data_IF_574730078465
#
_entry.id   IF_574730078465
#
_cell.length_a   1.000
_cell.length_b   1.000
_cell.length_c   1.000
_cell.angle_alpha   90.00
_cell.angle_beta   90.00
_cell.angle_gamma   90.00
#
_symmetry.space_group_name_H-M   'P 1'
#
loop_
_entity.id
_entity.type
_entity.pdbx_description
1 polymer ?
#
# COMPACT_ATOMS: atom_id res chain seq x y z
N UNK A 1 -28.69 14.32 -50.95
CA UNK A 1 -29.92 14.41 -51.07
C UNK A 1 -30.33 13.00 -51.27
N UNK A 2 -31.25 12.20 -50.37
CA UNK A 2 -32.25 11.14 -50.35
C UNK A 2 -32.23 10.25 -51.62
N UNK A 3 -31.48 8.86 -51.36
CA UNK A 3 -32.80 7.93 -52.08
C UNK A 3 -32.77 6.86 -51.03
N UNK A 4 -33.91 6.74 -50.17
CA UNK A 4 -34.12 5.66 -49.16
C UNK A 4 -35.02 4.51 -49.98
N UNK A 5 -35.13 2.95 -49.54
CA UNK A 5 -35.98 2.52 -49.84
C UNK A 5 -36.57 2.29 -50.68
N UNK A 6 -36.34 0.93 -51.59
CA UNK A 6 -37.68 0.14 -51.65
C UNK A 6 -37.05 -0.88 -53.25
N UNK A 7 -36.12 -2.63 -52.80
CA UNK A 7 -37.23 -3.63 -53.72
C UNK A 7 -36.91 -4.77 -52.35
N UNK A 8 -37.83 -5.15 -51.75
CA UNK A 8 -38.58 -6.28 -50.87
C UNK A 8 -38.01 -7.62 -52.16
N UNK A 9 -37.21 -8.65 -52.05
CA UNK A 9 -36.80 -9.36 -53.07
C UNK A 9 -37.42 -10.93 -52.02
N UNK A 10 -38.76 -11.12 -52.32
CA UNK A 10 -39.32 -11.93 -51.92
C UNK A 10 -39.20 -13.16 -51.35
N UNK A 11 -39.03 -13.71 -50.15
CA UNK A 11 -38.94 -14.77 -49.52
C UNK A 11 -39.84 -16.11 -50.12
N UNK A 12 -39.42 -17.13 -50.53
CA UNK A 12 -39.95 -18.35 -50.99
C UNK A 12 -40.08 -19.32 -49.48
N UNK A 13 -41.37 -19.66 -49.17
CA UNK A 13 -41.97 -20.76 -48.69
C UNK A 13 -40.98 -21.78 -48.18
N UNK A 14 -40.68 -22.04 -46.50
CA UNK A 14 -40.11 -23.21 -46.19
C UNK A 14 -40.37 -23.40 -44.77
N UNK A 15 -41.38 -23.58 -43.60
CA UNK A 15 -41.58 -23.69 -42.45
C UNK A 15 -40.60 -24.35 -41.56
N UNK A 16 -40.20 -23.63 -40.91
CA UNK A 16 -40.59 -24.50 -39.05
C UNK A 16 -40.04 -23.40 -38.23
N UNK A 17 -40.67 -22.46 -37.70
CA UNK A 17 -41.00 -22.31 -36.69
C UNK A 17 -40.79 -22.90 -35.75
N UNK A 18 -39.43 -22.93 -35.00
CA UNK A 18 -39.06 -23.52 -33.54
C UNK A 18 -38.86 -22.33 -32.79
N UNK A 19 -40.04 -22.07 -32.14
CA UNK A 19 -39.82 -21.29 -30.79
C UNK A 19 -39.50 -22.05 -29.50
N UNK A 20 -38.53 -21.34 -28.78
CA UNK A 20 -38.04 -21.79 -27.63
C UNK A 20 -37.10 -22.44 -27.83
N UNK A 21 -35.53 -21.72 -27.41
CA UNK A 21 -34.87 -21.77 -25.64
C UNK A 21 -33.79 -20.67 -25.75
N UNK A 22 -34.48 -19.66 -24.78
CA UNK A 22 -33.41 -18.80 -24.23
C UNK A 22 -32.37 -19.66 -23.87
N UNK A 23 -31.03 -19.11 -23.89
CA UNK A 23 -29.83 -19.17 -24.09
C UNK A 23 -29.36 -18.02 -22.68
N UNK A 24 -29.23 -18.41 -21.71
CA UNK A 24 -28.41 -17.91 -20.51
C UNK A 24 -27.39 -18.53 -20.49
N UNK A 25 -26.60 -18.72 -21.61
CA UNK A 25 -25.31 -18.87 -20.91
C UNK A 25 -24.80 -17.99 -20.59
N UNK A 26 -24.90 -17.45 -19.61
CA UNK A 26 -23.89 -16.72 -18.35
C UNK A 26 -23.77 -17.83 -17.17
N UNK A 27 -23.31 -18.99 -17.43
CA UNK A 27 -22.83 -19.58 -16.20
C UNK A 27 -21.54 -20.28 -16.36
N UNK A 28 -20.60 -19.88 -17.24
CA UNK A 28 -19.21 -20.06 -16.93
C UNK A 28 -17.47 -19.30 -17.23
N UNK A 29 -18.05 -18.29 -16.31
CA UNK A 29 -16.90 -17.01 -15.68
C UNK A 29 -16.89 -16.94 -14.01
N UNK A 30 -16.96 -18.15 -13.20
CA UNK A 30 -16.98 -18.06 -12.22
C UNK A 30 -15.90 -18.77 -11.40
N UNK A 31 -15.05 -19.26 -12.28
CA UNK A 31 -13.58 -20.46 -11.53
C UNK A 31 -12.13 -19.75 -12.30
N UNK A 32 -12.48 -18.77 -12.95
CA UNK A 32 -11.14 -18.11 -13.60
C UNK A 32 -11.17 -16.54 -13.33
N UNK A 33 -12.36 -16.25 -12.79
CA UNK A 33 -12.58 -14.74 -12.01
C UNK A 33 -12.22 -15.22 -10.69
N UNK A 34 -12.95 -15.95 -9.54
CA UNK A 34 -12.15 -16.57 -8.56
C UNK A 34 -10.78 -16.55 -8.23
N UNK A 35 -9.91 -17.29 -9.03
CA UNK A 35 -8.72 -17.35 -9.48
C UNK A 35 -7.81 -16.13 -9.47
N UNK A 36 -8.61 -15.48 -10.34
CA UNK A 36 -7.69 -14.51 -10.65
C UNK A 36 -7.77 -12.87 -9.32
N UNK A 37 -8.70 -13.12 -8.88
CA UNK A 37 -9.06 -12.37 -7.49
C UNK A 37 -8.18 -12.75 -6.00
N UNK A 38 -8.27 -14.29 -6.09
CA UNK A 38 -7.61 -14.93 -4.92
C UNK A 38 -5.61 -14.87 -5.49
N UNK A 39 -5.34 -14.03 -6.42
CA UNK A 39 -3.86 -13.96 -6.58
C UNK A 39 -3.38 -12.51 -6.92
N UNK A 40 -4.89 -11.73 -7.04
CA UNK A 40 -4.87 -10.31 -6.99
C UNK A 40 -5.01 -10.05 -5.35
N UNK A 41 -5.59 -11.09 -4.84
CA UNK A 41 -5.05 -10.72 -3.21
C UNK A 41 -4.03 -10.98 -2.00
N UNK A 42 -3.70 -12.29 -2.89
CA UNK A 42 -2.44 -12.47 -2.35
C UNK A 42 -1.45 -11.69 -2.59
N UNK A 43 -1.10 -11.08 -3.95
CA UNK A 43 -0.35 -9.63 -4.20
C UNK A 43 -0.65 -8.64 -3.12
N UNK A 44 -1.98 -8.02 -3.11
CA UNK A 44 -2.10 -6.77 -2.17
C UNK A 44 -1.22 -7.47 -1.24
N UNK A 45 -1.59 -8.89 0.07
CA UNK A 45 -1.14 -8.99 1.07
C UNK A 45 0.26 -8.65 1.37
N UNK A 46 1.14 -9.61 0.27
CA UNK A 46 2.69 -8.93 0.16
C UNK A 46 3.25 -7.73 -0.47
N UNK A 47 2.09 -7.01 -0.68
CA UNK A 47 2.86 -5.49 -1.28
C UNK A 47 2.05 -4.70 0.58
N UNK A 48 1.31 -5.11 1.02
CA UNK A 48 1.18 -4.52 2.57
C UNK A 48 2.15 -4.79 3.45
N UNK A 49 2.65 -6.30 3.33
CA UNK A 49 3.66 -7.02 4.18
C UNK A 49 5.39 -6.36 3.98
N UNK A 50 5.66 -6.07 2.99
CA UNK A 50 6.39 -5.12 2.36
C UNK A 50 6.62 -3.43 2.56
N UNK A 51 5.46 -3.07 2.85
CA UNK A 51 5.07 -1.70 2.94
C UNK A 51 5.40 -1.75 4.42
N UNK A 52 5.09 -2.16 5.06
CA UNK A 52 5.23 -2.47 6.54
C UNK A 52 6.59 -2.85 6.81
N UNK A 53 7.45 -3.54 5.99
CA UNK A 53 8.57 -4.21 6.64
C UNK A 53 9.28 -2.33 5.86
N UNK A 54 9.33 -1.64 5.10
CA UNK A 54 9.91 -0.96 4.87
C UNK A 54 10.15 0.16 6.10
N UNK A 55 8.54 0.10 6.61
CA UNK A 55 8.41 1.75 7.99
C UNK A 55 8.98 0.92 9.04
N UNK A 56 9.13 0.03 9.08
CA UNK A 56 9.69 -0.61 10.10
C UNK A 56 11.31 -0.70 10.13
N UNK A 57 12.05 -0.71 8.65
CA UNK A 57 13.64 -0.18 8.65
C UNK A 57 13.57 0.71 8.88
N UNK A 58 12.73 2.08 8.20
CA UNK A 58 13.08 3.36 8.35
C UNK A 58 13.27 3.63 9.55
N UNK A 59 12.23 3.02 10.53
CA UNK A 59 11.74 3.68 11.99
C UNK A 59 13.29 3.38 12.41
N UNK A 60 13.78 1.70 12.32
CA UNK A 60 15.29 1.07 12.65
C UNK A 60 16.64 2.08 12.61
N UNK A 61 16.58 2.31 11.18
CA UNK A 61 17.56 3.48 10.57
C UNK A 61 17.29 4.80 11.76
N UNK A 62 17.03 5.83 11.35
CA UNK A 62 15.97 6.84 12.03
C UNK A 62 16.89 6.66 13.40
N UNK A 63 16.40 5.40 14.39
CA UNK A 63 16.98 5.02 15.91
C UNK A 63 18.16 5.06 15.92
N UNK A 64 18.88 4.07 15.03
CA UNK A 64 20.48 4.13 15.12
C UNK A 64 20.75 5.53 14.65
N UNK A 65 20.82 6.28 13.91
CA UNK A 65 21.26 7.59 13.48
C UNK A 65 21.59 8.49 14.79
N UNK A 66 19.76 8.31 15.70
CA UNK A 66 19.79 9.17 16.94
C UNK A 66 21.09 8.90 17.75
N UNK A 67 20.74 7.48 17.78
CA UNK A 67 21.64 6.80 19.20
C UNK A 67 23.63 7.24 18.56
N UNK A 68 23.61 7.13 17.02
CA UNK A 68 24.78 7.61 16.51
C UNK A 68 25.38 8.98 17.40
N UNK A 69 24.00 9.42 17.16
CA UNK A 69 24.91 11.04 17.25
C UNK A 69 25.32 11.27 18.49
N UNK A 70 23.97 10.84 19.20
CA UNK A 70 23.79 10.81 20.85
C UNK A 70 25.33 10.26 21.46
N UNK A 71 25.73 9.24 21.04
CA UNK A 71 27.37 8.89 21.68
C UNK A 71 28.43 9.87 21.39
N UNK A 72 28.35 10.33 19.70
CA UNK A 72 29.49 11.62 19.63
C UNK A 72 29.22 12.88 20.31
N UNK A 73 28.02 13.16 20.28
CA UNK A 73 27.63 14.11 21.51
C UNK A 73 28.06 14.47 22.75
N UNK A 74 27.96 13.12 23.22
CA UNK A 74 28.28 12.81 24.98
C UNK A 74 29.92 12.31 24.65
N UNK A 75 30.97 12.03 23.59
CA UNK A 75 31.89 11.82 23.35
C UNK A 75 32.81 13.56 23.20
N UNK A 76 32.34 14.45 22.80
CA UNK A 76 32.50 15.85 22.52
C UNK A 76 31.99 16.26 23.93
N UNK A 77 31.53 15.94 24.80
CA UNK A 77 31.22 17.22 25.83
C UNK A 77 31.74 16.11 26.60
N UNK A 78 32.49 14.83 26.81
CA UNK A 78 33.45 14.81 27.85
C UNK A 78 35.17 15.17 27.17
N UNK A 79 35.29 16.11 26.14
CA UNK A 79 36.61 16.84 26.21
C UNK A 79 36.13 18.09 26.86
N UNK A 80 35.34 18.55 26.99
CA UNK A 80 34.86 19.72 27.56
C UNK A 80 35.78 19.60 29.12
N UNK A 81 36.63 21.02 29.44
CA UNK A 81 37.25 21.00 30.52
C UNK A 81 36.32 21.77 31.40
N UNK A 82 35.17 22.30 30.94
CA UNK A 82 34.77 23.33 31.67
C UNK A 82 33.97 22.62 32.55
N UNK A 83 33.09 22.44 33.82
CA UNK A 83 32.10 21.33 33.74
C UNK A 83 30.82 21.82 34.10
N UNK A 84 30.11 23.06 33.63
CA UNK A 84 29.27 23.35 33.60
C UNK A 84 28.54 23.40 32.23
N UNK A 85 29.88 23.87 31.16
CA UNK A 85 29.90 23.68 29.79
C UNK A 85 29.53 21.63 29.10
N UNK A 86 29.84 21.19 30.02
CA UNK A 86 29.68 19.92 29.99
C UNK A 86 28.53 19.36 30.29
N UNK A 87 27.95 19.32 31.49
CA UNK A 87 26.80 18.78 31.88
C UNK A 87 25.47 19.72 30.90
N UNK A 88 25.76 21.01 30.72
CA UNK A 88 24.70 21.30 29.80
C UNK A 88 24.96 21.02 27.85
N UNK A 89 26.09 20.23 27.62
CA UNK A 89 26.38 19.78 26.21
C UNK A 89 25.53 18.68 26.53
N UNK A 90 25.89 17.39 27.45
CA UNK A 90 25.34 16.19 27.79
C UNK A 90 24.04 16.07 28.34
N UNK A 91 23.04 17.27 28.53
CA UNK A 91 22.02 17.68 28.88
C UNK A 91 20.86 17.48 27.26
N UNK A 92 21.77 18.59 26.87
CA UNK A 92 21.34 19.01 25.46
C UNK A 92 21.26 17.41 24.49
N UNK A 93 22.11 16.62 24.69
CA UNK A 93 22.47 15.66 24.18
C UNK A 93 21.43 15.12 24.38
N UNK A 94 21.09 14.43 25.11
CA UNK A 94 19.84 13.14 26.13
C UNK A 94 18.69 13.73 25.09
N UNK A 95 18.39 15.18 25.40
CA UNK A 95 17.07 15.95 24.92
C UNK A 95 16.73 15.92 23.56
N UNK A 96 17.72 15.78 22.78
CA UNK A 96 17.94 15.96 21.32
C UNK A 96 17.72 14.61 20.90
N UNK A 97 18.32 13.63 21.63
CA UNK A 97 18.08 12.08 21.38
C UNK A 97 16.46 11.83 21.55
N UNK A 98 16.25 12.41 23.20
CA UNK A 98 14.91 12.16 23.22
C UNK A 98 13.83 12.78 22.38
N UNK A 99 14.10 13.52 21.79
CA UNK A 99 12.96 14.36 20.42
C UNK A 99 13.36 13.65 19.13
N UNK A 100 14.46 12.78 18.94
CA UNK A 100 14.88 12.64 17.52
C UNK A 100 14.16 10.75 17.79
N UNK A 101 14.17 10.16 18.76
CA UNK A 101 13.52 9.55 19.09
C UNK A 101 11.82 9.27 18.79
N UNK A 102 11.03 9.91 19.64
CA UNK A 102 10.11 10.63 19.63
C UNK A 102 9.42 10.93 18.07
N UNK A 103 10.09 11.59 17.34
CA UNK A 103 9.55 12.18 15.89
C UNK A 103 9.88 10.59 14.93
N UNK A 104 11.01 10.02 15.27
CA UNK A 104 11.01 8.43 14.41
C UNK A 104 10.00 7.69 14.61
N UNK A 105 9.12 7.65 16.30
CA UNK A 105 8.19 6.88 16.34
C UNK A 105 6.72 7.35 15.61
N UNK A 106 6.60 8.63 15.89
CA UNK A 106 5.24 9.31 15.72
C UNK A 106 5.49 9.45 13.59
N UNK A 107 6.51 9.47 13.14
CA UNK A 107 6.38 9.28 11.78
C UNK A 107 5.93 7.99 11.24
N UNK A 108 6.87 6.61 12.18
CA UNK A 108 6.19 5.42 11.75
C UNK A 108 5.24 5.20 12.08
N UNK A 109 4.23 5.77 12.90
CA UNK A 109 2.87 5.80 13.28
C UNK A 109 2.29 6.02 11.96
N UNK A 110 2.68 7.17 11.68
CA UNK A 110 1.73 8.28 10.18
C UNK A 110 2.03 7.39 9.34
N UNK A 111 3.13 6.76 8.74
CA UNK A 111 3.79 5.94 7.52
C UNK A 111 2.99 4.58 8.18
N UNK A 112 2.44 3.85 8.92
CA UNK A 112 2.33 2.64 9.11
C UNK A 112 0.48 3.35 9.01
N UNK A 113 -0.09 4.28 9.11
CA UNK A 113 -1.41 4.37 9.00
C UNK A 113 -1.96 4.87 7.28
N UNK A 114 -0.72 5.31 6.74
CA UNK A 114 -0.91 5.51 5.57
C UNK A 114 -0.66 4.22 4.78
N UNK A 115 -0.31 2.83 4.96
CA UNK A 115 -0.13 1.86 4.22
C UNK A 115 -1.70 1.45 4.00
N UNK A 116 -2.14 0.94 2.90
CA UNK A 116 -3.59 0.89 2.78
C UNK A 116 -3.85 -0.81 3.35
N UNK A 117 -5.10 -0.62 3.81
CA UNK A 117 -5.90 -2.28 4.31
C UNK A 117 -6.37 -2.69 3.59
N UNK A 118 -5.69 -4.27 3.60
CA UNK A 118 -5.62 -5.19 2.61
C UNK A 118 -7.45 -5.77 3.22
N UNK A 119 -8.32 -5.14 2.10
CA UNK A 119 -9.45 -6.52 1.91
C UNK A 119 -10.13 -6.90 1.35
N UNK A 120 -9.60 -8.11 1.73
CA UNK A 120 -9.89 -9.59 0.63
C UNK A 120 -11.24 -9.69 0.84
N UNK A 121 -12.38 -9.14 1.66
CA UNK A 121 -13.64 -9.56 2.12
C UNK A 121 -14.82 -8.78 0.46
N UNK A 122 -14.56 -8.86 -0.05
CA UNK A 122 -15.34 -8.69 -1.21
C UNK A 122 -15.58 -9.86 -2.15
N UNK A 123 -16.47 -10.93 -1.97
CA UNK A 123 -16.97 -11.91 -3.01
C UNK A 123 -18.87 -11.09 -3.18
#
# INVERSE_FOLDING_TARGET
MHNIFKTLGKFATGAAIIITLAIPAMAATTTTDKMAAKDACAKSRTNHKTAMAKVDSDRASARKAATDKLKADLAAAKAMTDKTARKAAQVKARTDFTAAMKAANDKAKTDRAAVPKVDCSKK
#
